data_IF_008906899866
#
_entry.id   IF_008906899866
#
_cell.length_a   1.000
_cell.length_b   1.000
_cell.length_c   1.000
_cell.angle_alpha   90.00
_cell.angle_beta   90.00
_cell.angle_gamma   90.00
#
_symmetry.space_group_name_H-M   'P 1'
#
loop_
_entity.id
_entity.type
_entity.pdbx_description
1 polymer ?
#
# COMPACT_ATOMS: atom_id res chain seq x y z
N UNK A 1 -38.05 -5.51 14.74
CA UNK A 1 -37.12 -6.32 15.74
C UNK A 1 -36.01 -6.80 15.62
N UNK A 2 -36.68 -8.17 14.10
CA UNK A 2 -35.51 -8.68 13.89
C UNK A 2 -34.41 -7.92 13.35
N UNK A 3 -35.06 -7.32 12.06
CA UNK A 3 -33.81 -6.40 11.29
C UNK A 3 -33.22 -5.72 11.88
N UNK A 4 -33.92 -4.22 13.07
CA UNK A 4 -32.92 -3.87 13.44
C UNK A 4 -32.03 -4.53 14.39
N UNK A 5 -32.15 -5.73 15.25
CA UNK A 5 -30.98 -6.37 15.82
C UNK A 5 -30.16 -6.60 14.58
N UNK A 6 -30.13 -7.10 13.31
CA UNK A 6 -29.31 -7.67 12.38
C UNK A 6 -28.63 -6.43 12.05
N UNK A 7 -29.22 -5.48 11.50
CA UNK A 7 -28.51 -4.43 11.40
C UNK A 7 -27.54 -3.88 12.46
N UNK A 8 -27.59 -4.04 13.28
CA UNK A 8 -27.07 -3.44 14.74
C UNK A 8 -25.75 -4.11 14.69
N UNK A 9 -25.69 -5.62 14.74
CA UNK A 9 -24.82 -6.92 14.53
C UNK A 9 -23.77 -6.54 13.36
N UNK A 10 -24.46 -5.87 11.98
CA UNK A 10 -23.68 -5.78 11.05
C UNK A 10 -23.02 -4.66 11.20
N UNK A 11 -23.44 -3.72 11.35
CA UNK A 11 -22.66 -2.43 12.31
C UNK A 11 -21.59 -2.45 12.96
N UNK A 12 -21.59 -3.43 13.53
CA UNK A 12 -20.58 -3.50 14.84
C UNK A 12 -19.44 -4.89 14.36
N UNK A 13 -20.09 -5.51 13.69
CA UNK A 13 -18.81 -6.05 13.13
C UNK A 13 -18.12 -5.45 11.70
N UNK A 14 -18.48 -4.44 10.81
CA UNK A 14 -18.08 -3.54 9.92
C UNK A 14 -17.22 -2.97 10.96
N UNK A 15 -17.54 -2.51 11.92
CA UNK A 15 -16.85 -1.61 12.72
C UNK A 15 -15.66 -2.11 13.23
N UNK A 16 -15.71 -3.21 13.71
CA UNK A 16 -14.69 -4.28 14.20
C UNK A 16 -13.31 -4.20 13.12
N UNK A 17 -14.15 -4.57 11.81
CA UNK A 17 -13.59 -4.99 11.07
C UNK A 17 -12.46 -4.42 10.44
N UNK A 18 -13.06 -2.81 10.39
CA UNK A 18 -12.63 -1.57 9.85
C UNK A 18 -10.94 -1.22 10.96
N UNK A 19 -11.55 -1.10 12.13
CA UNK A 19 -10.58 -0.91 13.44
C UNK A 19 -9.35 -2.19 13.19
N UNK A 20 -9.85 -3.38 12.85
CA UNK A 20 -8.44 -4.69 12.43
C UNK A 20 -7.78 -4.08 11.46
N UNK A 21 -8.19 -3.98 10.41
CA UNK A 21 -7.73 -3.16 9.22
C UNK A 21 -7.12 -2.25 9.53
N UNK A 22 -7.15 -1.07 9.77
CA UNK A 22 -6.49 0.11 10.13
C UNK A 22 -4.89 -0.33 11.24
N UNK A 23 -5.68 -0.98 12.31
CA UNK A 23 -4.27 -1.47 13.29
C UNK A 23 -3.48 -2.18 12.25
N UNK A 24 -3.70 -3.49 11.31
CA UNK A 24 -2.96 -4.04 10.51
C UNK A 24 -2.00 -2.79 9.85
N UNK A 25 -2.55 -1.69 9.35
CA UNK A 25 -1.67 -0.95 8.39
C UNK A 25 -1.26 -0.04 9.17
N UNK A 26 -1.42 0.41 10.61
CA UNK A 26 -0.69 0.93 11.50
C UNK A 26 0.81 0.38 11.93
N UNK A 27 0.34 -0.81 11.86
CA UNK A 27 1.80 -1.48 12.81
C UNK A 27 2.44 -1.82 11.28
N UNK A 28 1.99 -2.12 9.94
CA UNK A 28 2.62 -2.31 8.70
C UNK A 28 3.65 -1.26 8.61
N UNK A 29 3.01 -0.19 8.70
CA UNK A 29 3.56 1.08 8.70
C UNK A 29 4.72 1.28 9.35
N UNK A 30 4.34 1.01 10.69
CA UNK A 30 5.62 1.43 11.82
C UNK A 30 6.94 0.38 11.74
N UNK A 31 6.25 -0.50 11.17
CA UNK A 31 7.42 -1.70 10.74
C UNK A 31 8.39 -1.36 10.18
N UNK A 32 7.96 -0.70 8.77
CA UNK A 32 8.51 -0.31 7.73
C UNK A 32 9.61 1.01 7.78
N UNK A 33 8.88 1.82 8.59
CA UNK A 33 10.04 2.91 9.31
C UNK A 33 10.65 2.73 10.41
N UNK A 34 10.83 1.55 11.36
CA UNK A 34 11.35 0.72 12.10
C UNK A 34 12.81 -0.21 11.20
N UNK A 35 12.00 -0.95 10.08
CA UNK A 35 13.21 -1.49 9.75
C UNK A 35 14.13 -0.13 8.60
N UNK A 36 13.64 0.85 8.14
CA UNK A 36 14.58 1.44 7.37
C UNK A 36 15.68 2.50 8.06
N UNK A 37 14.79 3.09 9.39
CA UNK A 37 15.46 3.68 9.87
C UNK A 37 16.43 3.04 10.75
N UNK A 38 15.79 1.93 11.73
CA UNK A 38 16.63 1.31 13.37
C UNK A 38 17.65 0.44 11.91
N UNK A 39 16.88 -0.63 11.43
CA UNK A 39 18.03 -1.87 10.81
C UNK A 39 18.27 -1.58 9.45
N UNK A 40 17.96 -0.20 8.65
CA UNK A 40 18.86 0.37 7.50
C UNK A 40 18.39 -1.03 6.46
N UNK A 41 17.42 -1.03 6.22
CA UNK A 41 17.34 -2.35 5.59
C UNK A 41 16.49 -1.22 4.09
N UNK A 42 17.09 -1.51 3.15
CA UNK A 42 16.70 -0.62 1.82
C UNK A 42 15.25 -0.89 1.18
N UNK A 43 14.69 -2.45 1.40
CA UNK A 43 13.23 -2.65 0.72
C UNK A 43 12.78 -3.56 1.79
N UNK A 44 11.82 -2.98 2.83
CA UNK A 44 11.65 -3.78 4.01
C UNK A 44 10.25 -4.31 3.35
N UNK A 45 10.04 -5.66 3.68
CA UNK A 45 9.18 -6.91 2.80
C UNK A 45 8.43 -7.18 4.15
N UNK A 46 7.12 -7.97 3.44
CA UNK A 46 5.89 -8.18 4.28
C UNK A 46 5.89 -9.75 3.92
N UNK A 47 6.17 -10.83 4.56
CA UNK A 47 5.93 -11.84 4.16
C UNK A 47 6.73 -12.35 2.13
N UNK A 48 7.88 -11.33 1.69
CA UNK A 48 8.20 -11.19 0.57
C UNK A 48 7.43 -10.28 -0.62
N UNK A 49 6.60 -9.69 0.12
CA UNK A 49 5.71 -8.44 -0.21
C UNK A 49 5.93 -7.53 0.15
N UNK A 50 6.42 -6.74 -1.26
CA UNK A 50 6.28 -5.01 -1.00
C UNK A 50 5.74 -4.44 -1.86
N UNK A 51 5.32 -2.80 -1.67
CA UNK A 51 4.43 -2.02 -2.33
C UNK A 51 5.22 -0.46 -2.69
N UNK A 52 4.83 -0.07 -4.00
CA UNK A 52 5.09 1.47 -4.07
C UNK A 52 4.24 1.96 -4.83
N UNK A 53 4.40 3.42 -5.11
CA UNK A 53 3.61 4.31 -5.53
C UNK A 53 4.42 4.43 -7.05
N UNK A 54 3.49 3.95 -8.06
CA UNK A 54 4.47 4.37 -9.17
C UNK A 54 4.43 6.28 -9.24
N UNK A 55 5.20 6.68 -10.07
CA UNK A 55 5.61 8.41 -10.17
C UNK A 55 5.43 8.75 -11.24
N UNK A 56 6.20 8.09 -12.13
CA UNK A 56 6.31 8.10 -13.71
C UNK A 56 5.70 7.86 -15.00
N UNK A 57 6.04 8.27 -15.93
CA UNK A 57 5.01 7.48 -17.07
C UNK A 57 5.39 6.59 -18.09
N UNK A 58 7.00 6.11 -17.58
CA UNK A 58 7.87 4.99 -18.41
C UNK A 58 6.99 3.40 -18.73
N UNK A 59 5.66 3.00 -17.62
CA UNK A 59 5.03 2.52 -18.01
C UNK A 59 3.73 2.48 -18.69
N UNK A 60 3.63 3.59 -19.29
CA UNK A 60 2.32 4.03 -19.11
C UNK A 60 1.33 3.34 -19.77
N UNK A 61 0.04 3.32 -19.71
CA UNK A 61 -0.71 1.94 -21.17
C UNK A 61 -0.57 0.17 -20.21
N UNK A 62 0.41 0.24 -18.77
CA UNK A 62 0.24 -1.10 -18.34
C UNK A 62 0.65 -0.47 -17.24
N UNK A 63 1.31 0.50 -16.23
CA UNK A 63 1.19 0.80 -14.93
C UNK A 63 1.14 2.14 -15.45
N UNK A 64 0.77 2.89 -14.71
CA UNK A 64 0.17 4.58 -14.90
C UNK A 64 0.74 4.99 -13.69
N UNK A 65 1.10 6.53 -13.69
CA UNK A 65 1.61 7.58 -13.06
C UNK A 65 0.07 7.16 -11.70
N UNK A 66 0.32 7.30 -10.49
CA UNK A 66 -0.44 7.25 -8.97
C UNK A 66 -1.20 5.53 -9.01
N UNK A 67 -0.88 4.71 -9.75
CA UNK A 67 -1.20 3.62 -9.14
C UNK A 67 -0.12 2.82 -8.24
N UNK A 68 -0.97 2.19 -7.84
CA UNK A 68 -0.17 1.56 -6.25
C UNK A 68 0.12 -0.38 -7.20
N UNK A 69 1.41 -0.45 -7.15
CA UNK A 69 2.08 -2.05 -7.36
C UNK A 69 2.15 -2.37 -5.88
N UNK A 70 2.03 -3.95 -6.07
CA UNK A 70 2.24 -4.88 -5.05
C UNK A 70 3.40 -5.08 -5.66
N UNK A 71 4.60 -5.74 -5.16
CA UNK A 71 5.36 -7.01 -5.65
C UNK A 71 5.75 -8.08 -4.87
N UNK A 72 6.42 -9.22 -5.13
CA UNK A 72 6.71 -10.41 -4.49
C UNK A 72 8.01 -10.52 -4.91
N UNK A 73 8.77 -10.56 -4.29
CA UNK A 73 10.22 -11.14 -3.94
C UNK A 73 10.37 -12.80 -4.28
N UNK A 74 11.07 -13.02 -5.73
CA UNK A 74 11.33 -14.39 -6.26
C UNK A 74 12.77 -14.62 -6.61
N UNK A 75 13.02 -16.19 -6.70
CA UNK A 75 14.15 -16.65 -7.04
C UNK A 75 14.87 -16.48 -8.68
N UNK A 76 13.99 -16.62 -9.33
CA UNK A 76 13.67 -15.97 -10.78
C UNK A 76 13.05 -15.00 -11.40
N UNK A 77 13.03 -14.88 -12.36
CA UNK A 77 12.33 -13.22 -12.74
C UNK A 77 12.55 -14.18 -14.65
N UNK A 78 11.20 -13.81 -15.42
CA UNK A 78 11.24 -14.25 -16.58
C UNK A 78 11.12 -13.06 -17.56
N UNK A 79 11.50 -13.23 -19.06
CA UNK A 79 11.28 -12.43 -20.10
C UNK A 79 10.22 -12.03 -20.04
N UNK A 80 9.39 -10.63 -20.08
CA UNK A 80 7.76 -10.25 -20.42
C UNK A 80 7.41 -10.17 -18.44
N UNK A 81 8.29 -10.22 -17.33
CA UNK A 81 7.94 -9.96 -16.22
C UNK A 81 7.77 -8.67 -15.77
N UNK A 82 6.84 -7.94 -15.08
CA UNK A 82 7.39 -6.27 -14.69
C UNK A 82 8.18 -6.52 -13.31
N UNK A 83 9.10 -5.88 -13.41
CA UNK A 83 9.74 -6.01 -12.31
C UNK A 83 10.45 -4.77 -11.54
N UNK A 84 10.20 -4.37 -10.28
CA UNK A 84 10.76 -3.38 -9.47
C UNK A 84 12.36 -3.88 -9.07
N UNK A 85 13.30 -2.62 -9.48
CA UNK A 85 14.34 -3.09 -8.81
C UNK A 85 15.10 -1.60 -8.48
N UNK A 86 16.61 -1.73 -8.39
CA UNK A 86 17.25 -0.73 -7.56
C UNK A 86 18.26 -0.21 -8.64
N UNK A 87 18.53 0.70 -9.06
CA UNK A 87 19.33 1.56 -9.89
C UNK A 87 19.91 3.01 -9.39
N UNK A 88 20.97 3.26 -8.72
CA UNK A 88 21.63 4.19 -8.11
C UNK A 88 20.67 4.39 -6.59
N UNK A 89 20.55 3.49 -5.93
CA UNK A 89 19.40 3.90 -4.72
C UNK A 89 18.24 3.82 -5.29
N UNK A 90 17.34 4.74 -6.35
CA UNK A 90 16.39 4.70 -6.78
C UNK A 90 15.64 3.81 -7.25
N UNK A 91 14.30 2.93 -7.01
CA UNK A 91 13.46 2.31 -7.63
C UNK A 91 12.72 2.45 -8.80
N UNK A 92 12.98 1.90 -8.94
CA UNK A 92 12.49 1.67 -10.93
C UNK A 92 11.52 0.43 -11.50
N UNK A 93 10.49 0.75 -11.97
CA UNK A 93 9.65 -0.27 -12.51
C UNK A 93 9.63 -0.39 -14.20
N UNK A 94 10.23 -1.50 -14.70
CA UNK A 94 10.09 -1.99 -15.98
C UNK A 94 10.28 -3.31 -15.97
N UNK A 95 9.90 -3.54 -17.99
CA UNK A 95 9.56 -4.87 -18.09
C UNK A 95 10.98 -5.49 -18.56
N UNK A 96 11.11 -6.85 -17.99
CA UNK A 96 12.01 -7.49 -18.41
C UNK A 96 12.24 -8.09 -19.99
N UNK A 97 12.86 -7.36 -20.47
CA UNK A 97 13.37 -7.77 -22.13
C UNK A 97 13.67 -8.74 -23.21
N UNK A 98 15.09 -8.81 -21.78
CA UNK A 98 16.15 -10.64 -22.40
C UNK A 98 16.89 -10.69 -20.94
N UNK A 99 17.26 -11.66 -21.07
CA UNK A 99 17.61 -12.30 -19.85
C UNK A 99 19.59 -12.87 -20.31
N UNK A 100 20.38 -12.57 -19.49
CA UNK A 100 21.68 -12.87 -19.86
C UNK A 100 22.90 -13.09 -18.85
N UNK A 101 23.98 -13.31 -19.43
CA UNK A 101 25.01 -14.03 -17.65
C UNK A 101 25.10 -12.96 -16.91
N UNK A 102 24.82 -11.63 -17.36
CA UNK A 102 25.17 -10.58 -15.99
C UNK A 102 23.78 -10.42 -15.66
N UNK A 103 22.72 -10.59 -15.68
CA UNK A 103 21.23 -10.77 -15.28
C UNK A 103 20.01 -10.32 -16.08
N UNK A 104 19.41 -9.25 -16.56
CA UNK A 104 18.24 -9.36 -16.84
C UNK A 104 18.09 -7.45 -17.47
N UNK A 105 18.07 -7.08 -18.72
CA UNK A 105 17.47 -5.96 -19.42
C UNK A 105 16.36 -5.72 -19.34
N UNK A 106 16.37 -4.44 -19.17
CA UNK A 106 14.78 -4.03 -18.95
C UNK A 106 14.16 -2.87 -20.01
N UNK A 107 13.32 -2.33 -20.08
CA UNK A 107 12.56 -1.44 -20.64
C UNK A 107 11.37 -1.24 -19.95
N UNK A 108 10.95 0.32 -19.70
CA UNK A 108 10.01 1.05 -19.64
C UNK A 108 8.85 0.42 -20.84
N UNK A 109 7.91 0.35 -20.60
CA UNK A 109 6.52 0.10 -21.98
C UNK A 109 6.36 0.98 -22.97
N UNK A 110 6.45 2.61 -22.33
CA UNK A 110 6.29 3.79 -22.96
C UNK A 110 7.70 4.28 -23.35
N UNK A 111 9.05 3.61 -22.62
CA UNK A 111 10.20 4.21 -23.43
C UNK A 111 10.82 3.63 -24.90
N UNK A 112 11.34 4.67 -25.55
CA UNK A 112 11.84 4.35 -27.13
C UNK A 112 13.09 3.09 -26.58
N UNK A 113 13.45 3.30 -25.88
CA UNK A 113 15.06 2.82 -25.70
C UNK A 113 15.06 1.82 -24.36
N UNK A 114 15.94 0.58 -24.40
CA UNK A 114 15.84 0.06 -23.07
C UNK A 114 16.69 0.75 -21.92
N UNK A 115 17.16 0.40 -20.59
CA UNK A 115 17.69 0.48 -19.63
C UNK A 115 19.29 0.69 -19.76
N UNK A 116 19.85 0.28 -20.90
CA UNK A 116 20.99 0.45 -21.39
C UNK A 116 22.52 -0.41 -20.23
N UNK A 117 21.76 -0.45 -19.08
CA UNK A 117 22.30 -1.57 -18.17
C UNK A 117 21.69 -3.20 -17.59
N UNK A 118 22.17 -3.72 -17.62
CA UNK A 118 21.74 -5.51 -16.80
C UNK A 118 21.61 -4.93 -15.47
N UNK A 119 20.60 -5.51 -14.91
CA UNK A 119 20.60 -5.41 -13.79
C UNK A 119 20.25 -7.18 -12.80
N UNK A 120 21.37 -6.73 -12.05
CA UNK A 120 21.75 -8.27 -10.99
C UNK A 120 20.61 -8.77 -10.34
N UNK A 121 20.51 -10.22 -10.23
CA UNK A 121 18.40 -10.96 -9.40
C UNK A 121 18.69 -10.15 -8.24
N UNK A 122 19.96 -9.64 -7.86
CA UNK A 122 19.72 -9.35 -6.49
C UNK A 122 19.41 -7.90 -6.33
N UNK A 123 19.32 -7.48 -7.21
CA UNK A 123 19.20 -5.89 -7.39
C UNK A 123 16.94 -5.67 -7.57
N UNK A 124 17.00 -6.79 -8.25
CA UNK A 124 15.34 -6.94 -8.29
C UNK A 124 14.59 -6.60 -6.53
N UNK A 125 13.99 -5.84 -6.55
CA UNK A 125 13.18 -5.59 -5.44
C UNK A 125 11.80 -7.06 -5.51
N UNK A 126 10.91 -7.14 -6.81
CA UNK A 126 10.50 -8.39 -6.86
C UNK A 126 9.47 -7.87 -8.16
N UNK A 127 8.37 -9.08 -8.60
CA UNK A 127 7.45 -9.34 -9.40
C UNK A 127 6.75 -8.16 -9.45
N UNK A 128 6.13 -7.81 -9.93
CA UNK A 128 4.50 -6.62 -10.20
C UNK A 128 3.52 -7.69 -10.10
N UNK A 129 2.80 -7.99 -9.28
CA UNK A 129 1.47 -9.18 -8.71
C UNK A 129 0.67 -8.44 -8.71
N UNK A 130 -0.08 -7.20 -8.41
CA UNK A 130 -0.85 -6.02 -8.45
C UNK A 130 -0.58 -4.81 -8.60
N UNK A 131 -1.47 -4.49 -9.44
CA UNK A 131 -1.73 -3.08 -9.82
C UNK A 131 -3.19 -2.63 -9.40
N UNK A 132 -3.34 -1.76 -8.60
CA UNK A 132 -4.08 -0.77 -8.12
C UNK A 132 -4.52 0.74 -8.76
N UNK A 133 -5.35 0.63 -9.32
CA UNK A 133 -5.47 2.04 -10.17
C UNK A 133 -5.35 3.39 -9.53
N UNK A 134 -4.80 3.98 -9.78
CA UNK A 134 -4.97 6.19 -9.03
C UNK A 134 -5.23 5.69 -7.65
N UNK A 135 -4.73 5.06 -6.70
CA UNK A 135 -4.69 4.82 -5.34
C UNK A 135 -3.67 5.55 -4.64
N UNK A 136 -2.64 5.89 -5.47
CA UNK A 136 -1.23 6.47 -4.98
C UNK A 136 -1.14 7.45 -4.47
N UNK A 137 -2.30 9.13 -4.42
CA UNK A 137 -2.37 9.80 -3.66
C UNK A 137 -2.93 9.25 -2.56
N UNK A 138 -4.13 8.85 -2.37
CA UNK A 138 -4.62 8.12 -1.03
C UNK A 138 -3.37 7.51 -0.37
N UNK A 139 -2.77 6.52 -0.56
CA UNK A 139 -1.30 5.89 -0.32
C UNK A 139 -0.20 7.15 0.39
N UNK A 140 0.20 7.79 -0.65
CA UNK A 140 0.92 8.62 0.16
C UNK A 140 0.46 9.11 1.17
N UNK A 141 -0.98 9.82 1.19
CA UNK A 141 -0.95 11.03 2.39
C UNK A 141 -1.09 9.66 3.73
N UNK A 142 -1.55 8.42 3.44
CA UNK A 142 -1.62 7.31 4.61
C UNK A 142 -0.11 7.25 5.30
N UNK A 143 0.59 6.82 4.71
CA UNK A 143 2.23 6.84 4.74
C UNK A 143 2.64 7.85 5.40
N UNK A 144 2.42 9.25 5.50
CA UNK A 144 2.59 10.16 6.97
C UNK A 144 2.40 9.57 8.11
N UNK A 145 3.09 10.30 8.77
CA UNK A 145 2.49 9.93 10.77
C UNK A 145 1.78 10.94 10.68
N UNK A 146 1.33 12.13 10.07
CA UNK A 146 0.18 12.79 10.16
C UNK A 146 -1.01 12.17 9.40
N UNK A 147 -0.96 11.56 8.35
CA UNK A 147 -1.97 11.07 7.51
C UNK A 147 -2.45 9.73 8.24
N UNK A 148 -1.75 8.82 8.92
CA UNK A 148 -1.82 7.88 9.84
C UNK A 148 -2.93 8.47 10.98
N UNK A 149 -2.17 9.61 11.28
CA UNK A 149 -3.20 9.98 12.54
C UNK A 149 -4.53 10.41 12.22
N UNK A 150 -4.32 11.33 11.38
CA UNK A 150 -5.95 11.92 10.73
C UNK A 150 -6.79 10.45 10.71
N UNK A 151 -6.04 9.58 9.72
CA UNK A 151 -7.34 8.46 9.61
C UNK A 151 -7.46 7.21 10.27
N UNK A 152 -6.70 7.20 11.71
CA UNK A 152 -6.94 7.11 13.09
C UNK A 152 -8.26 7.92 13.22
N UNK A 153 -8.13 9.05 13.63
CA UNK A 153 -8.35 9.81 14.32
C UNK A 153 -10.33 10.16 13.70
N UNK A 154 -10.21 10.30 12.12
CA UNK A 154 -11.61 10.25 11.36
C UNK A 154 -12.57 8.61 11.60
N UNK A 155 -11.38 7.73 11.66
CA UNK A 155 -12.29 6.16 11.76
C UNK A 155 -12.84 6.26 13.17
N UNK A 156 -12.21 6.52 14.48
CA UNK A 156 -12.91 6.96 15.74
C UNK A 156 -13.86 7.87 15.78
N UNK A 157 -13.89 8.97 15.00
CA UNK A 157 -15.15 9.86 14.91
C UNK A 157 -16.32 9.51 14.44
N UNK A 158 -16.18 8.77 13.07
CA UNK A 158 -17.11 8.51 12.58
C UNK A 158 -17.87 7.10 13.29
N UNK A 159 -16.76 5.89 14.00
CA UNK A 159 -17.34 4.94 15.09
C UNK A 159 -18.07 5.66 15.97
N UNK A 160 -17.72 6.68 16.78
CA UNK A 160 -17.79 6.55 17.87
C UNK A 160 -18.54 8.21 18.17
N UNK A 161 -19.23 8.70 17.23
CA UNK A 161 -20.18 10.12 17.39
C UNK A 161 -21.11 9.85 17.12
N UNK A 162 -21.81 9.14 16.82
CA UNK A 162 -23.17 8.26 16.60
C UNK A 162 -23.69 7.90 18.44
N UNK A 163 -22.56 7.20 19.33
CA UNK A 163 -22.46 6.80 20.04
C UNK A 163 -22.79 7.59 21.12
N UNK A 164 -21.58 8.72 21.05
CA UNK A 164 -22.02 10.06 22.15
C UNK A 164 -23.19 10.99 21.68
N UNK A 165 -23.59 11.29 20.62
CA UNK A 165 -24.44 12.18 20.49
C UNK A 165 -25.93 11.33 21.09
N UNK A 166 -25.90 9.70 20.75
CA UNK A 166 -27.14 8.96 21.13
C UNK A 166 -27.11 9.08 23.17
N UNK A 167 -25.82 9.23 23.50
CA UNK A 167 -25.59 9.27 25.02
C UNK A 167 -26.30 10.55 25.36
N UNK A 168 -25.52 11.87 24.97
CA UNK A 168 -25.98 13.17 25.55
C UNK A 168 -27.34 13.22 25.09
N UNK A 169 -28.09 12.44 23.98
CA UNK A 169 -29.29 12.91 23.98
C UNK A 169 -29.99 12.12 25.40
N UNK A 170 -29.51 10.89 25.54
CA UNK A 170 -30.74 10.06 26.64
C UNK A 170 -30.61 11.37 27.71
N UNK A 171 -29.48 11.50 28.44
CA UNK A 171 -29.06 12.07 28.99
C UNK A 171 -29.96 13.32 29.60
N UNK A 172 -29.91 14.21 28.64
CA UNK A 172 -30.78 15.74 28.40
C UNK A 172 -32.12 15.18 28.89
N UNK A 173 -32.88 14.15 28.00
CA UNK A 173 -34.14 13.73 28.71
C UNK A 173 -34.22 13.26 30.09
N UNK A 174 -33.22 12.63 31.17
CA UNK A 174 -33.56 12.13 32.32
C UNK A 174 -32.98 13.54 33.10
N UNK A 175 -32.93 15.08 32.36
CA UNK A 175 -32.84 15.95 33.41
C UNK A 175 -34.40 16.81 33.24
N UNK A 176 -35.20 16.20 32.21
CA UNK A 176 -36.00 17.68 32.07
C UNK A 176 -37.27 16.55 32.77
N UNK A 177 -37.13 15.30 32.83
CA UNK A 177 -38.24 14.77 33.45
C UNK A 177 -37.90 14.60 35.01
#
# INVERSE_FOLDING_TARGET
>A
MKAEKALTVLWRVLKVLVLVIAGILLLSNLYRLAAREIFKVKDPTVFGYSSAVVLTGSMSGTVNPDDLIITHKQSEYKVGDIVTYRTGGTPVTHRIISENENGYRTKGDANNTDDGTDIAVENVVGKVVLVIPKIGAAVRLVRTPAGMLSLFAAIILITELPNLIGYIRRKRRKQTD
#
